data_IF_313580989579
#
_entry.id   IF_313580989579
#
_cell.length_a   1.000
_cell.length_b   1.000
_cell.length_c   1.000
_cell.angle_alpha   90.00
_cell.angle_beta   90.00
_cell.angle_gamma   90.00
#
_symmetry.space_group_name_H-M   'P 1'
#
loop_
_entity.id
_entity.type
_entity.pdbx_description
1 polymer ?
#
# COMPACT_ATOMS: atom_id res chain seq x y z
N UNK A 1 9.61 24.24 13.33
CA UNK A 1 9.98 22.83 13.00
C UNK A 1 9.17 21.39 13.57
N UNK A 2 9.14 22.24 14.95
CA UNK A 2 8.26 21.16 15.93
C UNK A 2 6.97 20.47 15.16
N UNK A 3 5.81 21.80 14.66
CA UNK A 3 4.99 21.54 13.49
C UNK A 3 5.09 20.24 12.61
N UNK A 4 6.23 20.32 11.76
CA UNK A 4 6.15 19.61 10.61
C UNK A 4 6.55 18.15 11.33
N UNK A 5 7.16 17.48 12.38
CA UNK A 5 7.70 16.35 13.34
C UNK A 5 6.26 15.57 13.78
N UNK A 6 5.73 17.28 14.29
CA UNK A 6 4.17 16.37 14.73
C UNK A 6 3.06 15.52 13.57
N UNK A 7 3.44 16.85 12.46
CA UNK A 7 2.35 16.26 11.13
C UNK A 7 3.00 14.96 10.81
N UNK A 8 4.16 14.98 10.73
CA UNK A 8 4.99 13.84 10.55
C UNK A 8 4.47 12.32 11.35
N UNK A 9 4.42 12.89 12.38
CA UNK A 9 4.48 11.35 13.58
C UNK A 9 2.80 11.27 13.58
N UNK A 10 2.27 11.76 13.51
CA UNK A 10 0.77 11.67 13.25
C UNK A 10 0.06 11.41 11.66
N UNK A 11 0.88 11.34 10.39
CA UNK A 11 0.79 10.54 9.11
C UNK A 11 0.11 9.39 9.19
N UNK A 12 -0.82 9.40 8.47
CA UNK A 12 -1.49 7.92 8.44
C UNK A 12 -0.96 7.74 7.16
N UNK A 13 -1.25 6.43 6.54
CA UNK A 13 -0.89 5.51 5.19
C UNK A 13 -2.12 5.83 4.52
N UNK A 14 -1.77 6.61 3.24
CA UNK A 14 -2.69 7.17 2.07
C UNK A 14 -2.47 6.20 0.91
N UNK A 15 -4.30 5.51 0.83
CA UNK A 15 -3.99 5.08 -0.52
C UNK A 15 -3.43 5.62 -1.81
N UNK A 16 -2.38 6.49 -1.84
CA UNK A 16 -1.60 6.67 -2.67
C UNK A 16 -0.19 6.77 -2.54
N UNK A 17 0.28 6.42 -1.19
CA UNK A 17 1.39 5.92 -0.65
C UNK A 17 1.52 4.93 -0.72
N UNK A 18 3.03 4.70 -1.23
CA UNK A 18 3.14 3.19 -1.01
C UNK A 18 3.82 2.92 0.45
N UNK A 19 3.63 1.72 0.45
CA UNK A 19 3.45 1.43 1.82
C UNK A 19 5.29 1.64 2.93
N UNK A 20 6.18 1.11 1.76
CA UNK A 20 7.79 1.26 1.62
C UNK A 20 8.26 2.44 2.07
N UNK A 21 7.65 3.54 1.09
CA UNK A 21 8.08 5.11 1.47
C UNK A 21 7.59 5.32 3.04
N UNK A 22 6.16 5.25 3.14
CA UNK A 22 5.62 5.07 4.39
C UNK A 22 6.02 4.51 5.72
N UNK A 23 6.42 3.75 5.40
CA UNK A 23 7.38 3.14 6.82
C UNK A 23 8.85 2.86 6.87
N UNK A 24 9.62 3.80 5.65
CA UNK A 24 10.88 4.46 5.48
C UNK A 24 10.59 5.71 6.58
N UNK A 25 10.14 6.76 5.95
CA UNK A 25 9.70 8.20 6.45
C UNK A 25 9.22 8.24 8.10
N UNK A 26 8.64 7.09 8.17
CA UNK A 26 8.16 7.05 9.88
C UNK A 26 8.99 6.15 10.60
N UNK A 27 10.24 5.51 10.08
CA UNK A 27 11.54 5.32 10.56
C UNK A 27 12.65 6.43 11.03
N UNK A 28 12.61 6.92 10.17
CA UNK A 28 13.22 8.42 10.12
C UNK A 28 12.65 9.50 10.79
N UNK A 29 12.00 9.41 11.90
CA UNK A 29 11.46 10.58 12.61
C UNK A 29 11.93 10.31 14.02
N UNK A 30 12.34 8.78 14.51
CA UNK A 30 13.00 8.51 15.77
C UNK A 30 14.55 9.62 15.25
N UNK A 31 15.14 9.27 14.85
CA UNK A 31 16.50 9.96 14.29
C UNK A 31 16.55 11.47 14.40
N UNK A 32 15.37 12.33 14.40
CA UNK A 32 16.03 13.49 14.44
C UNK A 32 14.71 13.82 15.84
N UNK A 33 14.91 12.61 16.96
CA UNK A 33 14.21 13.05 18.27
C UNK A 33 15.46 12.99 18.93
N UNK A 34 15.77 13.72 20.26
CA UNK A 34 16.79 13.86 20.98
C UNK A 34 16.38 12.58 22.28
N UNK A 35 15.77 11.68 21.74
CA UNK A 35 15.39 10.33 22.57
C UNK A 35 15.78 9.06 21.71
N UNK A 36 16.27 8.17 22.13
CA UNK A 36 16.77 6.98 21.23
C UNK A 36 15.49 5.80 21.24
N UNK A 37 14.34 5.54 20.43
CA UNK A 37 13.69 4.62 21.06
C UNK A 37 13.93 3.29 20.42
N UNK A 38 13.53 2.60 21.18
CA UNK A 38 13.60 1.21 21.07
C UNK A 38 13.10 0.65 20.06
N UNK A 39 13.74 -0.84 19.60
CA UNK A 39 12.95 -1.01 18.41
C UNK A 39 12.22 -1.79 18.41
N UNK A 40 11.04 -1.96 19.65
CA UNK A 40 9.62 -2.37 19.47
C UNK A 40 8.86 -0.91 19.38
N UNK A 41 9.28 0.14 20.31
CA UNK A 41 8.60 1.43 19.52
C UNK A 41 8.97 1.79 18.52
N UNK A 42 9.79 2.00 17.58
CA UNK A 42 9.86 2.13 16.35
C UNK A 42 8.90 1.74 15.71
N UNK A 43 8.98 0.13 15.69
CA UNK A 43 7.73 -1.14 15.38
C UNK A 43 6.65 -0.13 15.51
N UNK A 44 6.02 0.00 16.85
CA UNK A 44 4.61 0.09 16.88
C UNK A 44 4.25 1.67 16.42
N UNK A 45 5.47 2.45 16.12
CA UNK A 45 5.10 3.58 15.49
C UNK A 45 4.74 4.07 14.11
N UNK A 46 5.70 2.79 13.46
CA UNK A 46 5.90 2.47 11.90
C UNK A 46 3.83 2.01 11.80
N UNK A 47 3.15 1.11 12.76
CA UNK A 47 2.24 0.60 12.85
C UNK A 47 0.99 1.06 12.92
N UNK A 48 1.37 2.23 13.89
CA UNK A 48 0.13 3.05 14.33
C UNK A 48 -0.20 3.88 13.57
N UNK A 49 -0.02 4.53 11.91
CA UNK A 49 -0.89 5.23 11.22
C UNK A 49 -1.15 4.22 9.76
N UNK A 50 -0.85 2.95 10.03
CA UNK A 50 -1.72 1.97 9.34
C UNK A 50 -3.31 1.83 10.12
N UNK A 51 -4.29 2.20 9.44
CA UNK A 51 -5.73 1.79 9.24
C UNK A 51 -6.07 0.57 8.76
N UNK A 52 -5.09 0.43 7.42
CA UNK A 52 -5.95 -0.80 6.83
C UNK A 52 -5.21 -2.03 7.44
N UNK A 53 -6.16 -2.89 7.57
CA UNK A 53 -6.10 -4.32 7.52
C UNK A 53 -5.67 -4.83 7.15
N UNK A 54 -4.93 -4.90 5.89
CA UNK A 54 -4.56 -5.57 5.34
C UNK A 54 -3.05 -5.59 5.16
N UNK A 55 -2.77 -4.46 5.61
CA UNK A 55 -1.00 -4.52 6.29
C UNK A 55 -0.87 -4.58 7.47
N UNK A 56 -1.62 -3.83 8.10
CA UNK A 56 -1.65 -3.23 9.73
C UNK A 56 -1.84 -4.86 10.42
N UNK A 57 -2.74 -6.10 10.33
CA UNK A 57 -2.94 -6.81 10.93
C UNK A 57 -1.92 -8.32 10.35
N UNK A 58 -1.28 -8.25 9.25
CA UNK A 58 -0.16 -9.38 8.98
C UNK A 58 1.21 -9.23 9.31
N UNK A 59 1.15 -7.56 9.04
CA UNK A 59 2.49 -7.12 10.11
C UNK A 59 2.81 -6.86 11.67
N UNK A 60 1.23 -6.68 12.58
CA UNK A 60 1.71 -7.26 13.78
C UNK A 60 1.34 -8.39 14.03
N UNK A 61 0.72 -9.20 13.70
CA UNK A 61 0.31 -10.67 13.67
C UNK A 61 1.81 -11.47 13.90
N UNK A 62 2.80 -11.14 13.87
CA UNK A 62 4.17 -11.53 13.98
C UNK A 62 5.58 -9.99 14.39
N UNK A 63 5.84 -10.62 15.74
CA UNK A 63 6.48 -9.78 16.25
C UNK A 63 8.28 -9.98 15.00
N UNK A 64 8.49 -8.67 15.04
CA UNK A 64 9.83 -8.24 14.19
C UNK A 64 11.31 -8.13 14.79
N UNK A 65 12.20 -8.75 14.94
CA UNK A 65 13.43 -8.63 15.36
C UNK A 65 13.20 -7.03 15.37
N UNK A 66 13.53 -6.43 14.33
CA UNK A 66 14.12 -5.04 13.68
C UNK A 66 13.27 -4.69 12.98
N UNK A 67 13.53 -3.42 12.71
CA UNK A 67 12.31 -2.22 11.71
C UNK A 67 12.68 -3.28 9.85
N UNK A 68 13.81 -3.34 9.94
CA UNK A 68 14.29 -3.76 8.75
C UNK A 68 13.63 -4.96 8.01
N UNK A 69 13.58 -5.73 8.97
CA UNK A 69 12.74 -7.10 8.91
C UNK A 69 11.03 -7.05 8.61
N UNK A 70 10.42 -6.03 9.48
CA UNK A 70 9.13 -4.92 9.02
C UNK A 70 8.87 -4.74 7.72
N UNK A 71 9.58 -4.03 7.08
CA UNK A 71 10.02 -3.68 6.02
C UNK A 71 10.08 -4.17 4.57
N UNK A 72 10.76 -5.53 4.72
CA UNK A 72 11.17 -7.02 4.53
C UNK A 72 9.61 -7.02 4.27
N UNK A 73 9.14 -7.93 5.18
CA UNK A 73 7.90 -7.81 5.02
C UNK A 73 6.72 -7.41 4.51
N UNK A 74 6.66 -5.93 4.82
CA UNK A 74 6.15 -5.38 4.11
C UNK A 74 5.96 -4.92 2.70
N UNK A 75 7.18 -5.45 1.92
CA UNK A 75 7.41 -5.18 0.36
C UNK A 75 7.00 -6.57 0.27
N UNK A 76 6.84 -8.09 0.40
CA UNK A 76 6.60 -9.26 0.15
C UNK A 76 5.36 -9.22 0.15
N UNK A 77 4.66 -8.48 1.00
CA UNK A 77 3.12 -7.77 1.26
C UNK A 77 2.74 -7.44 0.00
N UNK A 78 3.11 -6.65 -0.37
CA UNK A 78 2.76 -5.22 -1.18
C UNK A 78 3.52 -5.96 -2.57
N UNK A 79 3.91 -6.48 -2.54
CA UNK A 79 4.49 -7.18 -4.30
C UNK A 79 3.37 -8.49 -4.24
N UNK A 80 2.92 -9.43 -3.40
CA UNK A 80 2.04 -10.31 -3.85
C UNK A 80 0.63 -9.59 -4.39
N UNK A 81 0.42 -7.93 -3.49
CA UNK A 81 -0.51 -7.14 -4.27
C UNK A 81 -0.68 -6.31 -5.81
N UNK A 82 0.33 -6.44 -6.27
CA UNK A 82 0.42 -6.03 -7.71
C UNK A 82 -0.92 -6.69 -8.62
N UNK A 83 -0.86 -6.10 -10.07
CA UNK A 83 -2.35 -5.75 -9.77
C UNK A 83 -3.02 -7.21 -10.57
N UNK A 84 -4.58 -7.00 -10.48
CA UNK A 84 -4.95 -8.02 -11.51
C UNK A 84 -5.14 -7.35 -12.75
N UNK A 85 -4.60 -7.98 -14.09
CA UNK A 85 -4.39 -6.99 -15.44
C UNK A 85 -6.16 -6.33 -14.87
N UNK A 86 -5.93 -4.87 -15.74
CA UNK A 86 -7.84 -4.54 -15.54
C UNK A 86 -8.54 -5.13 -16.49
N UNK A 87 -9.21 -4.76 -15.28
CA UNK A 87 -10.62 -5.87 -16.23
C UNK A 87 -10.84 -5.29 -17.50
N UNK A 88 -10.74 -6.25 -18.77
CA UNK A 88 -10.77 -6.07 -19.64
C UNK A 88 -12.78 -5.92 -19.62
N UNK A 89 -13.05 -4.70 -19.40
CA UNK A 89 -14.63 -4.28 -19.35
C UNK A 89 -15.09 -5.06 -20.26
N UNK A 90 -15.92 -6.42 -20.28
CA UNK A 90 -16.57 -7.14 -21.31
C UNK A 90 -17.81 -6.95 -21.07
N UNK A 91 -18.67 -5.17 -21.16
CA UNK A 91 -19.77 -5.22 -21.76
C UNK A 91 -19.92 -3.94 -22.29
N UNK A 92 -20.12 -4.07 -23.84
CA UNK A 92 -20.70 -3.77 -24.71
C UNK A 92 -21.37 -4.86 -25.56
N UNK A 93 -22.65 -4.89 -24.68
CA UNK A 93 -24.10 -5.13 -25.11
C UNK A 93 -24.25 -5.98 -26.35
N UNK A 94 -24.90 -7.25 -26.20
CA UNK A 94 -26.07 -7.68 -27.24
C UNK A 94 -26.89 -6.40 -27.58
N UNK A 95 -27.15 -6.63 -28.61
CA UNK A 95 -28.34 -6.67 -29.63
C UNK A 95 -28.49 -6.22 -30.88
N UNK A 96 -28.76 -6.74 -31.91
CA UNK A 96 -29.83 -6.95 -33.42
C UNK A 96 -30.18 -5.91 -34.34
N UNK A 97 -29.66 -6.43 -35.11
CA UNK A 97 -30.98 -6.27 -36.38
C UNK A 97 -30.31 -5.95 -37.92
N UNK A 98 -30.64 -7.10 -38.62
CA UNK A 98 -30.51 -7.20 -40.33
C UNK A 98 -29.89 -6.16 -41.11
N UNK A 99 -29.10 -6.75 -42.00
CA UNK A 99 -29.44 -6.68 -43.69
C UNK A 99 -28.59 -5.53 -44.34
N UNK A 100 -27.69 -5.46 -45.25
CA UNK A 100 -28.24 -5.87 -46.71
C UNK A 100 -26.55 -6.50 -47.50
N UNK A 101 -27.43 -7.82 -48.02
CA UNK A 101 -26.79 -7.94 -49.29
C UNK A 101 -25.39 -7.92 -49.75
N UNK A 102 -24.52 -8.88 -50.32
CA UNK A 102 -23.68 -8.44 -50.95
C UNK A 102 -22.85 -10.31 -51.04
N UNK A 103 -23.66 -11.06 -51.92
CA UNK A 103 -23.17 -11.84 -52.64
C UNK A 103 -22.81 -12.05 -53.74
N UNK A 104 -21.91 -12.48 -54.65
CA UNK A 104 -21.85 -12.38 -56.06
C UNK A 104 -22.44 -13.73 -56.83
N UNK A 105 -22.61 -13.51 -58.03
CA UNK A 105 -22.75 -14.94 -59.12
C UNK A 105 -23.00 -13.93 -60.05
N UNK A 106 -21.45 -14.19 -61.17
CA UNK A 106 -21.97 -14.20 -62.16
C UNK A 106 -21.47 -15.24 -63.05
#
# INVERSE_FOLDING_TARGET
MQDFHDLQFNRRLRPSDTIIEYMYLKNALPNKSPYLLATEERVTLILSGMEDNTWANPLAAQPCSSVVELIDRAALLDTRRRPRPPSTDHNKVTTSRNEIVMGMTR
#
